data_IF_208519249493
#
_entry.id   IF_208519249493
#
_cell.length_a   1.000
_cell.length_b   1.000
_cell.length_c   1.000
_cell.angle_alpha   90.00
_cell.angle_beta   90.00
_cell.angle_gamma   90.00
#
_symmetry.space_group_name_H-M   'P 1'
#
loop_
_entity.id
_entity.type
_entity.pdbx_description
1 polymer ?
#
# COMPACT_ATOMS: atom_id res chain seq x y z
N UNK A 1 5.16 7.07 3.02
CA UNK A 1 3.91 7.09 2.59
C UNK A 1 2.87 5.62 2.43
N UNK A 2 3.16 4.73 1.56
CA UNK A 2 2.90 3.55 1.08
C UNK A 2 2.27 2.41 2.71
N UNK A 3 3.75 2.54 3.76
CA UNK A 3 3.58 1.81 4.94
C UNK A 3 1.85 2.25 5.78
N UNK A 4 2.11 3.42 5.75
CA UNK A 4 0.74 4.41 6.73
C UNK A 4 -0.01 4.88 5.89
N UNK A 5 -0.55 4.91 4.62
CA UNK A 5 -1.49 5.23 4.45
C UNK A 5 -2.43 4.14 3.68
N UNK A 6 -1.34 3.03 2.81
CA UNK A 6 -2.24 2.04 2.39
C UNK A 6 -1.86 0.57 2.88
N UNK A 7 -0.54 0.44 3.85
CA UNK A 7 -0.13 -0.70 4.40
C UNK A 7 -1.15 -1.37 5.45
N UNK A 8 -1.13 -2.13 5.99
CA UNK A 8 -0.81 -2.84 7.22
C UNK A 8 -1.84 -2.14 8.55
N UNK A 9 -1.26 -1.25 8.93
CA UNK A 9 -0.94 -0.13 9.80
C UNK A 9 -2.66 0.32 9.88
N UNK A 10 -2.54 1.14 8.71
CA UNK A 10 -4.13 1.97 8.28
C UNK A 10 -5.39 0.76 8.74
N UNK A 11 -5.63 -0.15 7.75
CA UNK A 11 -6.44 -1.48 8.20
C UNK A 11 -6.34 -2.05 9.31
N UNK A 12 -5.24 -2.27 9.87
CA UNK A 12 -5.54 -2.81 11.22
C UNK A 12 -5.44 -1.88 12.19
N UNK A 13 -5.98 -0.46 12.32
CA UNK A 13 -6.14 1.06 12.76
C UNK A 13 -8.06 0.94 13.05
N UNK A 14 -8.52 0.84 11.89
CA UNK A 14 -10.15 0.60 11.10
C UNK A 14 -10.60 -0.85 11.76
N UNK A 15 -10.01 -1.77 11.38
CA UNK A 15 -10.81 -3.42 10.99
C UNK A 15 -9.99 -4.24 12.10
N UNK A 16 -8.90 -4.19 12.25
CA UNK A 16 -8.35 -5.07 13.59
C UNK A 16 -8.84 -5.42 14.59
N UNK A 17 -8.67 -6.83 14.96
CA UNK A 17 -9.16 -6.95 16.48
C UNK A 17 -8.39 -6.27 17.38
N UNK A 18 -8.57 -6.30 18.57
CA UNK A 18 -8.41 -5.95 19.47
C UNK A 18 -6.40 -6.71 19.64
N UNK A 19 -6.45 -7.68 19.45
CA UNK A 19 -5.23 -8.67 19.59
C UNK A 19 -4.40 -8.61 18.57
N UNK A 20 -5.11 -8.41 16.93
CA UNK A 20 -4.12 -7.50 15.76
C UNK A 20 -3.79 -6.25 16.09
N UNK A 21 -4.58 -5.09 16.98
CA UNK A 21 -3.75 -4.26 17.28
C UNK A 21 -2.80 -4.04 17.76
N UNK A 22 -2.76 -4.85 19.40
CA UNK A 22 -1.77 -4.71 19.94
C UNK A 22 -0.52 -5.42 20.11
N UNK A 23 -0.47 -6.66 18.92
CA UNK A 23 0.25 -6.85 18.46
C UNK A 23 0.95 -6.12 17.56
N UNK A 24 0.18 -5.99 16.19
CA UNK A 24 1.08 -5.40 15.36
C UNK A 24 1.44 -3.92 15.07
N UNK A 25 0.52 -3.02 16.00
CA UNK A 25 0.56 -1.88 15.81
C UNK A 25 1.84 -1.04 15.91
N UNK A 26 2.32 -1.32 17.52
CA UNK A 26 3.52 -1.31 17.98
C UNK A 26 4.46 -1.78 17.42
N UNK A 27 4.76 -2.63 16.54
CA UNK A 27 5.70 -3.16 16.01
C UNK A 27 5.84 -2.60 14.78
N UNK A 28 4.68 -2.14 14.28
CA UNK A 28 5.16 -1.16 13.11
C UNK A 28 5.42 0.06 13.36
N UNK A 29 5.09 0.75 14.28
CA UNK A 29 5.63 1.84 14.86
C UNK A 29 6.94 2.08 15.17
N UNK A 30 7.28 1.06 15.82
CA UNK A 30 8.68 1.22 16.00
C UNK A 30 9.87 0.32 14.91
N UNK A 31 9.43 -0.30 13.62
CA UNK A 31 10.10 -0.22 13.16
C UNK A 31 10.53 -1.78 12.71
N UNK A 32 9.71 -3.01 14.04
CA UNK A 32 10.01 -4.29 14.12
C UNK A 32 9.73 -4.73 12.72
N UNK A 33 8.60 -4.58 12.58
CA UNK A 33 7.43 -5.02 10.98
C UNK A 33 7.82 -4.02 10.25
N UNK A 34 7.87 -4.32 9.21
CA UNK A 34 8.29 -3.69 7.77
C UNK A 34 7.12 -4.39 6.99
N UNK A 35 5.68 -3.25 6.79
CA UNK A 35 4.84 -3.62 5.96
C UNK A 35 4.73 -3.79 4.03
N UNK A 36 4.80 -4.59 3.73
CA UNK A 36 4.00 -4.30 2.17
C UNK A 36 2.43 -4.60 2.07
N UNK A 37 2.24 -3.81 0.97
CA UNK A 37 0.80 -4.40 0.14
C UNK A 37 0.95 -4.66 -0.84
N UNK A 38 -0.06 -5.89 -1.05
CA UNK A 38 -0.13 -6.91 -2.50
C UNK A 38 -1.29 -6.94 -2.46
N UNK A 39 -2.09 -5.89 -3.70
CA UNK A 39 -2.79 -5.77 -4.26
C UNK A 39 -3.08 -6.27 -5.98
N UNK A 40 -1.93 -5.27 -6.40
CA UNK A 40 -1.69 -4.98 -8.00
C UNK A 40 -1.11 -6.78 -8.27
N UNK A 41 -1.19 -7.36 -9.19
CA UNK A 41 -1.16 -8.24 -9.83
C UNK A 41 -0.62 -8.20 -11.44
N UNK A 42 -0.05 -8.94 -12.48
CA UNK A 42 0.06 -9.04 -13.52
C UNK A 42 -1.27 -8.79 -14.46
N UNK A 43 -1.96 -9.55 -14.24
CA UNK A 43 -3.51 -9.16 -14.91
C UNK A 43 -4.03 -8.23 -14.25
N UNK A 44 -3.96 -7.87 -13.05
CA UNK A 44 -4.99 -7.14 -12.47
C UNK A 44 -4.43 -5.77 -11.66
N UNK A 45 -4.66 -4.75 -12.61
CA UNK A 45 -4.06 -3.39 -11.82
C UNK A 45 -5.51 -2.30 -11.39
N UNK A 46 -5.54 -1.47 -12.50
CA UNK A 46 -6.97 -0.57 -12.36
C UNK A 46 -8.04 -1.13 -11.94
N UNK A 47 -8.59 -2.67 -12.40
CA UNK A 47 -9.72 -3.14 -11.90
C UNK A 47 -9.38 -4.03 -10.96
N UNK A 48 -8.81 -3.57 -9.75
CA UNK A 48 -8.68 -4.09 -8.76
C UNK A 48 -9.58 -4.83 -8.43
N UNK A 49 -10.67 -5.21 -8.60
CA UNK A 49 -12.05 -6.04 -8.18
C UNK A 49 -11.90 -7.31 -8.67
N UNK A 50 -10.91 -7.60 -10.16
CA UNK A 50 -10.78 -8.49 -10.72
C UNK A 50 -10.03 -9.33 -10.41
N UNK A 51 -8.83 -9.62 -9.73
CA UNK A 51 -7.25 -10.25 -9.08
C UNK A 51 -8.21 -11.54 -9.06
N UNK A 52 -7.05 -12.36 -9.78
CA UNK A 52 -7.29 -13.61 -10.02
C UNK A 52 -6.97 -15.06 -8.60
N UNK A 53 -6.16 -13.76 -7.58
CA UNK A 53 -4.90 -14.95 -6.97
C UNK A 53 -6.79 -14.75 -5.69
N UNK A 54 -6.32 -16.36 -5.06
CA UNK A 54 -7.60 -16.72 -4.75
C UNK A 54 -6.92 -17.64 -3.23
N UNK A 55 -8.24 -17.62 -2.94
CA UNK A 55 -8.10 -18.32 -0.97
C UNK A 55 -9.40 -18.85 -1.10
N UNK A 56 -8.83 -20.44 -0.28
CA UNK A 56 -10.26 -21.75 -0.50
C UNK A 56 -10.13 -21.77 1.12
N UNK A 57 -11.46 -21.43 1.77
CA UNK A 57 -11.41 -22.28 2.69
C UNK A 57 -11.35 -23.36 3.21
N UNK A 58 -10.53 -23.99 4.04
CA UNK A 58 -9.98 -25.46 4.18
C UNK A 58 -9.54 -25.75 5.86
N UNK A 59 -9.36 -26.89 6.23
CA UNK A 59 -9.34 -26.96 7.48
C UNK A 59 -7.77 -27.88 7.14
N UNK A 60 -6.56 -27.40 7.77
CA UNK A 60 -5.18 -28.43 7.94
C UNK A 60 -4.69 -28.38 9.11
N UNK A 61 -3.50 -29.22 9.33
CA UNK A 61 -2.76 -30.02 10.52
C UNK A 61 -1.50 -27.88 10.70
N UNK A 62 -1.90 -27.48 11.36
CA UNK A 62 -0.62 -26.48 11.43
C UNK A 62 -0.28 -25.87 13.05
N UNK A 63 1.07 -25.63 13.13
CA UNK A 63 1.67 -25.36 14.27
C UNK A 63 1.52 -26.35 15.32
N UNK A 64 1.47 -27.90 14.85
CA UNK A 64 0.86 -28.65 16.10
C UNK A 64 -0.51 -28.87 16.49
N UNK A 65 -1.37 -28.01 16.09
CA UNK A 65 -2.59 -28.02 16.38
C UNK A 65 -3.53 -28.81 14.89
N UNK A 66 -4.27 -29.57 15.21
CA UNK A 66 -5.06 -30.25 14.41
C UNK A 66 -6.30 -29.76 13.99
N UNK A 67 -6.56 -29.93 12.38
CA UNK A 67 -7.81 -29.53 12.00
C UNK A 67 -8.08 -28.35 12.19
N UNK A 68 -7.07 -27.43 12.17
CA UNK A 68 -7.12 -25.84 12.29
C UNK A 68 -7.84 -24.99 10.58
N UNK A 69 -9.03 -24.47 11.02
CA UNK A 69 -9.80 -23.76 10.09
C UNK A 69 -9.00 -22.59 9.89
N UNK A 70 -9.05 -22.34 8.64
CA UNK A 70 -8.08 -21.74 7.38
C UNK A 70 -8.18 -21.77 6.00
N UNK A 71 -7.09 -20.41 5.55
CA UNK A 71 -7.38 -20.55 3.67
C UNK A 71 -6.12 -21.24 3.05
N UNK A 72 -6.57 -21.84 2.32
CA UNK A 72 -5.29 -22.61 1.31
C UNK A 72 -5.39 -21.09 0.38
N UNK A 73 -3.91 -20.62 -0.02
CA UNK A 73 -3.73 -19.35 -0.86
C UNK A 73 -3.21 -19.86 -1.72
N UNK A 74 -3.49 -18.64 -2.97
CA UNK A 74 -2.62 -19.07 -4.23
C UNK A 74 -2.40 -17.33 -5.15
N UNK A 75 -1.16 -16.94 -5.17
CA UNK A 75 -1.10 -15.60 -5.70
C UNK A 75 -0.33 -15.56 -6.26
N UNK A 76 0.32 -14.36 -7.38
CA UNK A 76 1.44 -13.63 -8.01
C UNK A 76 0.83 -12.55 -7.77
N UNK A 77 1.66 -11.44 -7.18
CA UNK A 77 1.63 -10.19 -6.97
C UNK A 77 3.04 -9.44 -8.03
N UNK A 78 2.66 -8.32 -8.44
CA UNK A 78 3.39 -7.54 -9.10
C UNK A 78 3.41 -5.81 -8.59
N UNK A 79 4.81 -5.19 -8.78
CA UNK A 79 4.77 -3.92 -8.26
C UNK A 79 4.66 -3.79 -6.61
N UNK A 80 4.96 -4.58 -6.16
CA UNK A 80 4.77 -4.90 -4.40
C UNK A 80 5.73 -3.88 -3.84
N UNK A 81 5.53 -2.48 -3.56
CA UNK A 81 6.36 -1.25 -3.15
C UNK A 81 6.67 -2.43 -1.19
N UNK A 82 8.23 -2.01 -1.21
CA UNK A 82 8.79 -2.41 0.24
C UNK A 82 8.65 -4.54 0.12
N UNK A 83 8.48 -4.70 -0.94
CA UNK A 83 8.49 -6.28 -0.84
C UNK A 83 9.31 -6.84 -0.95
N UNK A 84 11.00 -6.66 -1.16
CA UNK A 84 11.84 -7.14 -0.97
C UNK A 84 12.55 -7.05 -0.06
N UNK A 85 12.25 -5.90 1.04
CA UNK A 85 12.59 -5.89 2.63
C UNK A 85 11.51 -6.25 3.40
N UNK A 86 10.55 -6.48 3.02
CA UNK A 86 9.33 -6.56 3.99
C UNK A 86 9.44 -7.83 4.66
N UNK A 87 8.56 -7.65 6.40
CA UNK A 87 8.20 -8.60 6.89
C UNK A 87 7.08 -9.53 7.42
N UNK A 88 6.25 -8.33 6.97
CA UNK A 88 4.64 -8.77 6.95
C UNK A 88 3.86 -8.07 5.57
N UNK A 89 3.64 -9.35 5.17
CA UNK A 89 2.81 -8.82 3.36
C UNK A 89 1.05 -8.86 4.16
N UNK A 90 0.26 -7.68 3.64
CA UNK A 90 -0.98 -7.85 3.99
C UNK A 90 -1.37 -7.91 2.29
N UNK A 91 -1.77 -9.23 2.23
CA UNK A 91 -2.30 -9.67 0.93
C UNK A 91 -3.63 -9.63 0.34
N UNK A 92 -4.35 -9.31 -0.37
CA UNK A 92 -5.78 -9.16 -1.27
C UNK A 92 -5.70 -10.35 -2.22
N UNK A 93 -6.58 -10.82 -1.72
CA UNK A 93 -7.29 -11.92 -2.78
C UNK A 93 -8.91 -12.34 -2.97
N UNK A 94 -8.99 -12.88 -3.89
CA UNK A 94 -11.08 -13.97 -3.77
C UNK A 94 -10.85 -14.75 -2.81
N UNK A 95 -12.13 -14.67 -1.62
CA UNK A 95 -12.19 -15.92 -1.23
C UNK A 95 -13.50 -16.80 -1.49
N UNK A 96 -13.34 -17.77 -1.55
CA UNK A 96 -14.23 -19.35 -1.79
C UNK A 96 -14.33 -20.30 -0.88
N UNK A 97 -15.70 -20.78 -0.82
CA UNK A 97 -15.96 -21.69 0.78
C UNK A 97 -16.84 -22.56 0.26
N UNK A 98 -16.61 -23.66 -1.05
CA UNK A 98 -16.80 -24.65 -1.79
C UNK A 98 -17.35 -25.11 -0.85
N UNK A 99 -16.97 -25.56 0.52
CA UNK A 99 -17.11 -26.86 1.55
C UNK A 99 -18.28 -25.99 2.67
N UNK A 100 -18.55 -25.03 2.57
CA UNK A 100 -19.74 -24.03 3.47
C UNK A 100 -19.38 -24.28 4.53
N UNK A 101 -18.09 -23.75 4.95
CA UNK A 101 -17.69 -24.24 6.13
C UNK A 101 -17.94 -22.51 7.06
N UNK A 102 -18.08 -21.77 6.67
CA UNK A 102 -18.42 -20.64 6.91
C UNK A 102 -19.85 -20.08 6.81
N UNK A 103 -20.60 -20.32 5.57
CA UNK A 103 -21.79 -20.13 5.68
C UNK A 103 -22.38 -20.78 4.39
N UNK A 104 -23.23 -20.59 3.88
CA UNK A 104 -23.61 -20.74 2.42
C UNK A 104 -23.79 -20.61 1.00
N UNK A 105 -22.88 -19.41 0.88
CA UNK A 105 -22.10 -18.43 -0.15
C UNK A 105 -20.71 -19.54 -0.79
N UNK A 106 -20.48 -19.75 -1.65
CA UNK A 106 -19.26 -20.56 -2.28
C UNK A 106 -18.37 -19.21 -2.27
N UNK A 107 -18.66 -18.35 -3.09
CA UNK A 107 -17.82 -17.05 -2.78
C UNK A 107 -18.45 -15.80 -2.12
N UNK A 108 -17.46 -15.59 -1.41
CA UNK A 108 -17.41 -14.70 -0.36
C UNK A 108 -16.89 -13.01 -0.68
N UNK A 109 -15.83 -13.13 -1.61
CA UNK A 109 -15.33 -11.88 -2.00
C UNK A 109 -14.02 -11.83 -1.30
N UNK A 110 -13.37 -10.47 -1.72
CA UNK A 110 -12.35 -10.08 -1.65
C UNK A 110 -12.11 -10.10 0.12
N UNK A 111 -10.78 -10.33 -0.29
CA UNK A 111 -10.50 -10.60 1.67
C UNK A 111 -9.07 -10.44 1.78
N UNK A 112 -8.46 -9.69 3.11
CA UNK A 112 -7.39 -9.67 3.28
C UNK A 112 -6.68 -9.86 4.44
N UNK A 113 -5.45 -10.42 4.23
CA UNK A 113 -4.86 -10.83 5.43
C UNK A 113 -3.20 -10.44 5.47
N UNK A 114 -2.89 -10.76 6.96
CA UNK A 114 -1.70 -10.33 7.17
C UNK A 114 -0.79 -12.03 7.41
N UNK A 115 0.03 -11.53 6.54
CA UNK A 115 1.34 -12.84 6.84
C UNK A 115 2.75 -12.64 7.22
N UNK A 116 3.26 -13.05 7.47
CA UNK A 116 4.76 -13.04 7.69
C UNK A 116 5.20 -13.07 6.45
N UNK A 117 6.18 -13.07 5.79
CA UNK A 117 6.89 -13.15 4.61
C UNK A 117 8.18 -14.73 4.61
N UNK A 118 8.82 -14.59 6.02
CA UNK A 118 9.07 -15.86 6.48
C UNK A 118 8.40 -16.93 6.02
N UNK A 119 6.55 -16.68 6.15
CA UNK A 119 6.31 -18.06 6.32
C UNK A 119 6.17 -19.16 5.36
N UNK A 120 5.95 -20.14 5.49
CA UNK A 120 6.75 -21.29 4.36
C UNK A 120 5.51 -21.22 3.53
N UNK A 121 5.85 -20.93 2.28
CA UNK A 121 5.63 -21.02 0.50
C UNK A 121 5.18 -19.55 0.50
N UNK A 122 5.44 -19.06 1.10
CA UNK A 122 5.72 -17.05 0.72
C UNK A 122 7.00 -16.89 0.08
N UNK A 123 6.83 -16.65 -0.95
CA UNK A 123 8.12 -15.97 -2.00
C UNK A 123 8.21 -14.43 -2.39
N UNK A 124 9.61 -14.13 -2.07
CA UNK A 124 9.56 -12.47 -2.68
C UNK A 124 10.68 -13.04 -3.77
N UNK A 125 10.07 -12.10 -4.95
CA UNK A 125 10.86 -12.58 -6.25
C UNK A 125 11.90 -11.33 -6.64
N UNK A 126 12.57 -11.47 -7.52
CA UNK A 126 13.51 -10.54 -7.80
C UNK A 126 12.91 -9.15 -7.70
N UNK A 127 13.91 -7.99 -6.97
CA UNK A 127 13.71 -6.47 -7.19
C UNK A 127 13.49 -5.44 -8.79
N UNK A 128 12.53 -5.59 -8.69
CA UNK A 128 12.68 -4.30 -9.62
C UNK A 128 12.84 -2.80 -9.50
N UNK A 129 13.55 -2.50 -10.56
CA UNK A 129 14.19 -1.26 -10.50
C UNK A 129 13.98 -0.37 -11.68
N UNK A 130 12.21 0.22 -11.10
CA UNK A 130 11.53 0.93 -12.28
C UNK A 130 12.53 2.44 -12.73
N UNK A 131 13.06 3.16 -13.28
CA UNK A 131 13.09 4.42 -13.39
C UNK A 131 14.21 4.79 -12.84
N UNK A 132 15.02 3.41 -12.55
CA UNK A 132 16.35 3.44 -12.00
C UNK A 132 15.77 4.19 -10.33
N UNK A 133 14.92 4.32 -9.88
CA UNK A 133 14.54 4.61 -8.65
C UNK A 133 14.96 4.06 -7.39
N UNK A 134 16.02 4.06 -6.34
CA UNK A 134 16.53 3.48 -5.24
C UNK A 134 15.60 3.02 -4.64
N UNK A 135 14.01 2.78 -4.95
CA UNK A 135 12.91 2.34 -3.99
C UNK A 135 13.05 1.11 -3.91
N UNK A 136 12.66 0.15 -3.04
CA UNK A 136 12.55 -0.94 -2.69
C UNK A 136 10.87 -1.63 -3.51
N UNK A 137 11.26 -2.01 -4.43
CA UNK A 137 9.55 -3.04 -4.79
C UNK A 137 9.92 -4.12 -5.80
N UNK A 138 8.97 -5.07 -5.86
CA UNK A 138 8.96 -6.90 -6.18
C UNK A 138 7.91 -7.43 -6.51
N UNK A 139 7.82 -8.03 -6.69
CA UNK A 139 6.75 -9.05 -6.92
C UNK A 139 7.25 -9.90 -5.85
N UNK A 140 5.83 -10.30 -5.47
CA UNK A 140 5.62 -11.70 -4.64
C UNK A 140 4.39 -12.86 -4.51
N UNK A 141 4.83 -14.38 -4.63
CA UNK A 141 3.87 -15.59 -4.78
C UNK A 141 3.90 -15.98 -4.06
N UNK A 142 3.09 -17.11 -3.90
CA UNK A 142 2.69 -18.49 -3.20
C UNK A 142 2.01 -19.33 -3.89
N UNK A 143 2.36 -20.42 -3.68
CA UNK A 143 1.19 -21.69 -3.93
C UNK A 143 1.17 -22.54 -2.87
N UNK A 144 -0.25 -22.71 -2.58
CA UNK A 144 -0.78 -23.58 -1.42
C UNK A 144 -0.65 -23.32 -0.07
N UNK A 145 -0.27 -21.98 -0.11
CA UNK A 145 0.60 -21.58 1.52
C UNK A 145 -1.21 -21.37 2.37
N UNK A 146 -1.04 -22.12 3.48
CA UNK A 146 -2.00 -22.44 4.74
C UNK A 146 -1.62 -21.03 5.05
N UNK A 147 -2.96 -20.54 5.87
CA UNK A 147 -2.91 -19.72 7.19
C UNK A 147 -4.17 -19.78 7.73
N UNK A 148 -4.21 -19.59 9.25
CA UNK A 148 -5.17 -19.78 10.13
C UNK A 148 -6.04 -18.42 10.12
N UNK A 149 -7.53 -18.31 10.16
CA UNK A 149 -8.78 -16.96 10.09
C UNK A 149 -8.06 -16.25 10.67
N UNK A 150 -7.49 -16.32 11.91
CA UNK A 150 -7.23 -15.02 12.74
C UNK A 150 -6.01 -14.23 12.22
N UNK A 151 -5.06 -14.72 11.17
CA UNK A 151 -4.59 -13.84 10.23
C UNK A 151 -5.34 -12.82 9.18
N UNK A 152 -6.69 -12.93 9.28
CA UNK A 152 -7.40 -12.07 8.45
C UNK A 152 -7.41 -11.17 9.04
N UNK A 153 -7.22 -9.74 8.17
CA UNK A 153 -7.59 -8.38 9.34
C UNK A 153 -9.38 -8.03 10.15
N UNK A 154 -9.07 -8.34 11.14
CA UNK A 154 -10.83 -8.30 12.13
C UNK A 154 -11.07 -9.58 11.92
N UNK A 155 -10.28 -10.38 11.27
CA UNK A 155 -10.97 -12.46 11.83
C UNK A 155 -11.74 -12.65 11.00
N UNK A 156 -12.52 -13.87 11.09
CA UNK A 156 -13.24 -14.36 10.15
C UNK A 156 -14.25 -13.59 9.99
N UNK A 157 -15.05 -12.85 10.83
CA UNK A 157 -16.32 -11.67 11.13
C UNK A 157 -16.07 -10.79 9.48
N UNK A 158 -14.62 -10.66 9.37
CA UNK A 158 -14.60 -9.64 8.37
C UNK A 158 -14.28 -10.96 6.63
N UNK A 159 -14.39 -12.02 6.41
CA UNK A 159 -14.02 -12.46 5.63
C UNK A 159 -15.22 -11.93 4.24
N UNK A 160 -14.92 -11.74 3.13
CA UNK A 160 -15.25 -11.09 2.23
C UNK A 160 -15.40 -9.80 2.26
N UNK A 161 -15.14 -8.68 3.08
CA UNK A 161 -15.51 -7.46 3.03
C UNK A 161 -14.42 -6.41 3.15
N UNK A 162 -12.93 -7.18 2.67
CA UNK A 162 -11.89 -6.30 2.10
C UNK A 162 -11.94 -5.68 1.27
N UNK A 163 -13.04 -5.53 0.12
CA UNK A 163 -13.38 -4.27 -0.98
C UNK A 163 -13.46 -3.55 -0.15
N UNK A 164 -14.05 -3.34 0.49
CA UNK A 164 -15.04 -2.35 1.04
C UNK A 164 -13.51 -1.66 2.06
N UNK A 165 -12.72 -2.41 2.53
CA UNK A 165 -11.55 -1.77 3.41
C UNK A 165 -10.54 -0.72 2.48
N UNK A 166 -10.72 -1.83 1.14
CA UNK A 166 -9.63 -1.16 0.71
C UNK A 166 -10.09 -0.18 0.04
N UNK A 167 -10.75 0.05 -0.77
CA UNK A 167 -11.84 1.51 -1.34
C UNK A 167 -11.33 2.56 -0.11
N UNK A 168 -12.27 2.28 0.86
CA UNK A 168 -12.03 3.45 1.76
C UNK A 168 -10.41 3.55 2.36
N UNK A 169 -9.34 2.98 2.58
CA UNK A 169 -8.03 3.35 2.52
C UNK A 169 -7.28 4.00 1.51
N UNK A 170 -7.93 3.32 0.40
CA UNK A 170 -7.39 3.83 -1.08
C UNK A 170 -7.77 5.42 -1.45
N UNK A 171 -8.91 5.57 -0.91
CA UNK A 171 -9.56 7.16 -0.59
C UNK A 171 -8.57 8.05 -0.28
N UNK A 172 -8.74 7.87 1.30
CA UNK A 172 -7.73 8.42 1.92
C UNK A 172 -6.32 8.66 1.78
N UNK A 173 -5.27 7.84 0.84
CA UNK A 173 -4.11 7.70 0.69
C UNK A 173 -4.14 8.70 -1.17
N UNK A 174 -5.12 8.38 -1.96
CA UNK A 174 -5.30 9.66 -2.43
C UNK A 174 -5.66 10.40 -2.47
N UNK A 175 -6.79 11.36 -1.70
CA UNK A 175 -7.12 12.83 -1.25
C UNK A 175 -6.58 13.23 -0.30
N UNK A 176 -5.60 12.31 0.80
CA UNK A 176 -4.83 13.25 1.48
C UNK A 176 -3.31 13.16 1.41
N UNK A 177 -3.03 12.14 1.78
CA UNK A 177 -1.00 11.80 1.56
C UNK A 177 -0.75 12.09 0.21
N UNK A 178 -0.63 11.71 -1.23
CA UNK A 178 -0.67 11.92 -2.27
C UNK A 178 -0.29 13.11 -2.59
N UNK A 179 -1.41 14.49 -2.45
CA UNK A 179 -1.75 15.37 -2.32
C UNK A 179 -0.64 16.40 -1.78
N UNK A 180 -0.46 15.81 -0.75
CA UNK A 180 0.55 16.50 0.94
C UNK A 180 1.71 16.90 0.16
N UNK A 181 2.17 15.24 -0.26
CA UNK A 181 3.25 15.10 -0.51
C UNK A 181 3.81 15.71 -2.20
N UNK A 182 3.20 15.66 -3.06
CA UNK A 182 3.01 16.62 -4.40
C UNK A 182 3.11 17.87 -4.08
N UNK A 183 2.63 18.56 -2.78
CA UNK A 183 2.44 19.74 -2.59
C UNK A 183 4.04 19.90 -1.91
N UNK A 184 4.27 19.09 -1.03
CA UNK A 184 5.99 19.37 -0.65
C UNK A 184 7.21 19.21 -1.60
N UNK A 185 6.85 18.44 -3.00
CA UNK A 185 7.72 18.50 -3.70
C UNK A 185 7.69 19.64 -4.86
N UNK A 186 6.83 20.36 -4.77
CA UNK A 186 6.61 21.52 -5.61
C UNK A 186 7.03 22.66 -4.67
N UNK A 187 6.81 22.74 -3.60
CA UNK A 187 7.17 23.70 -2.73
C UNK A 187 8.86 24.12 -2.93
N UNK A 188 9.46 22.21 -2.66
CA UNK A 188 10.96 22.28 -2.67
C UNK A 188 11.43 22.67 -3.89
N UNK A 189 10.49 22.13 -4.80
CA UNK A 189 11.27 22.72 -6.63
C UNK A 189 11.09 24.19 -6.78
N UNK A 190 10.09 24.64 -6.04
CA UNK A 190 9.84 26.14 -6.15
C UNK A 190 11.30 27.53 -5.73
N UNK A 191 11.43 26.18 -4.55
CA UNK A 191 12.67 27.09 -3.55
C UNK A 191 14.01 27.12 -4.30
N UNK A 192 13.98 25.79 -4.78
CA UNK A 192 15.44 25.38 -5.20
C UNK A 192 15.89 25.77 -6.71
N UNK A 193 14.50 25.69 -7.14
CA UNK A 193 14.85 26.87 -9.04
C UNK A 193 15.11 28.37 -8.92
N UNK A 194 13.81 29.18 -7.78
CA UNK A 194 14.16 30.07 -7.75
C UNK A 194 15.27 30.46 -7.05
N UNK A 195 16.19 30.10 -5.91
CA UNK A 195 17.27 30.33 -5.57
C UNK A 195 18.49 29.93 -6.85
N UNK A 196 18.61 28.97 -7.41
CA UNK A 196 19.80 28.79 -8.06
C UNK A 196 19.86 30.25 -9.09
N UNK A 197 18.53 30.06 -9.85
CA UNK A 197 18.33 31.35 -10.99
C UNK A 197 18.71 32.68 -10.25
N UNK A 198 18.95 32.95 -8.72
CA UNK A 198 19.36 34.20 -8.40
C UNK A 198 20.83 34.03 -7.86
N UNK A 199 21.58 33.35 -7.53
CA UNK A 199 22.75 32.92 -7.47
C UNK A 199 23.93 32.18 -8.86
N UNK A 200 23.20 32.11 -10.05
CA UNK A 200 23.92 31.70 -11.12
C UNK A 200 23.72 32.84 -12.07
N UNK A 201 24.76 33.21 -12.63
CA UNK A 201 25.08 34.18 -13.45
C UNK A 201 25.79 33.71 -14.66
N UNK A 202 25.22 34.20 -15.55
CA UNK A 202 25.62 33.89 -17.08
C UNK A 202 25.33 35.16 -17.65
N UNK A 203 26.21 35.82 -18.29
CA UNK A 203 26.11 36.87 -19.51
C UNK A 203 26.20 38.28 -18.44
N UNK A 204 27.13 38.39 -17.56
CA UNK A 204 26.84 39.09 -16.28
C UNK A 204 25.70 39.85 -15.64
N UNK A 205 25.11 38.57 -15.28
CA UNK A 205 23.69 38.94 -14.94
C UNK A 205 23.30 37.79 -14.25
N UNK A 206 22.88 37.61 -12.63
CA UNK A 206 21.99 36.35 -12.44
C UNK A 206 21.14 35.65 -13.51
N UNK A 207 21.11 34.60 -14.07
CA UNK A 207 20.15 33.90 -15.11
C UNK A 207 18.27 34.37 -14.67
N UNK A 208 18.02 34.37 -13.43
CA UNK A 208 16.46 34.40 -13.36
C UNK A 208 16.22 36.24 -14.00
N UNK A 209 16.88 36.97 -14.36
CA UNK A 209 16.45 38.32 -15.18
C UNK A 209 16.41 38.23 -16.80
N UNK A 210 16.73 36.89 -17.13
CA UNK A 210 15.90 36.51 -18.92
C UNK A 210 14.51 35.77 -18.37
N UNK A 211 14.13 36.87 -19.72
CA UNK A 211 12.64 36.08 -19.48
C UNK A 211 12.27 34.83 -19.89
N UNK A 212 12.95 33.67 -20.26
CA UNK A 212 13.01 32.32 -20.44
C UNK A 212 13.41 31.57 -19.61
N UNK A 213 13.34 31.88 -18.22
CA UNK A 213 13.92 31.79 -17.14
C UNK A 213 12.86 32.14 -16.16
N UNK A 214 12.22 33.58 -16.39
CA UNK A 214 11.14 34.09 -15.39
C UNK A 214 10.01 33.25 -15.97
N UNK A 215 9.71 33.33 -16.61
CA UNK A 215 8.54 32.61 -17.84
C UNK A 215 8.09 31.40 -17.02
N UNK A 216 9.00 29.94 -16.75
CA UNK A 216 9.12 28.79 -16.34
C UNK A 216 9.04 29.05 -14.86
N UNK A 217 9.75 29.73 -13.99
CA UNK A 217 9.78 30.36 -12.97
C UNK A 217 8.38 30.85 -12.19
N UNK A 218 7.61 31.32 -13.04
CA UNK A 218 6.48 31.82 -12.32
C UNK A 218 5.38 30.96 -12.65
N UNK A 219 5.47 29.73 -14.06
CA UNK A 219 4.63 28.68 -13.54
C UNK A 219 4.95 27.76 -12.40
N UNK A 220 6.16 26.93 -11.88
CA UNK A 220 6.32 26.80 -10.94
C UNK A 220 5.94 27.18 -9.92
N UNK A 221 6.41 28.45 -9.73
CA UNK A 221 5.71 29.09 -8.20
C UNK A 221 4.15 29.05 -8.23
N UNK A 222 3.12 29.32 -9.55
CA UNK A 222 1.95 29.60 -9.55
C UNK A 222 1.36 27.80 -9.13
N UNK A 223 2.34 27.20 -9.76
CA UNK A 223 1.50 25.97 -9.16
C UNK A 223 1.56 25.16 -7.82
N UNK A 224 2.68 26.11 -7.38
CA UNK A 224 3.16 25.79 -5.71
C UNK A 224 2.20 26.64 -5.02
N UNK A 225 1.84 27.78 -5.01
CA UNK A 225 0.75 28.01 -4.58
C UNK A 225 -0.34 27.88 -4.73
N UNK A 226 -0.76 27.54 -5.92
CA UNK A 226 -2.14 26.39 -5.74
C UNK A 226 -2.56 25.33 -5.21
N UNK A 227 -1.71 25.06 -5.60
CA UNK A 227 -1.29 23.81 -4.86
C UNK A 227 -1.33 23.80 -3.41
N UNK A 228 -0.28 24.54 -2.52
CA UNK A 228 -0.70 25.00 -1.36
C UNK A 228 -1.73 25.68 -0.70
N UNK A 229 -2.01 26.31 -1.44
CA UNK A 229 -3.78 26.95 -0.99
C UNK A 229 -5.08 25.71 -1.03
N UNK A 230 -5.03 25.23 -1.82
CA UNK A 230 -5.70 23.83 -2.23
C UNK A 230 -5.78 22.85 -1.00
N UNK A 231 -4.33 22.61 -0.52
CA UNK A 231 -4.12 22.03 0.71
C UNK A 231 -4.48 22.10 1.98
N UNK A 232 -4.46 23.68 2.29
CA UNK A 232 -5.20 24.95 3.13
C UNK A 232 -6.25 24.27 3.46
N UNK A 233 -7.27 24.77 2.12
CA UNK A 233 -8.77 24.42 2.24
C UNK A 233 -9.26 22.93 2.58
N UNK A 234 -8.53 22.14 2.09
CA UNK A 234 -8.73 20.84 2.90
C UNK A 234 -8.57 20.21 3.84
N UNK A 235 -7.39 21.13 4.67
CA UNK A 235 -7.19 20.59 6.50
C UNK A 235 -8.40 21.25 6.75
N UNK A 236 -8.42 22.59 6.87
CA UNK A 236 -9.39 23.67 7.54
C UNK A 236 -10.94 23.25 7.31
N UNK A 237 -11.19 22.21 7.44
CA UNK A 237 -13.30 22.32 6.69
C UNK A 237 -13.48 22.51 8.15
N UNK A 238 -14.10 23.38 7.95
CA UNK A 238 -15.40 23.92 8.71
C UNK A 238 -16.70 23.34 7.74
#
# INVERSE_FOLDING_TARGET
MVPNSLGPGELLMKYGTQAQKDYYLPRLADGRELPCFALTGPEAGSDASSIPDSGVVCRQDFNGEKNVLGIRLNWEKRYITLAPVATLLGLAFQLYDPEHLLGDKETLGITVALIPTNHKGVEIGTRHFPLDIPFQNGPTYGRDVFIPMDWLIGGQAQAGKGWRMLVECLSEGRGISLPALSTGAAKVAARYTGAYARVRQQFGMPIGHFEGVEEPLARILGNAYLMDAGRILNRDGD
#
